data_IF_410842733430
#
_entry.id   IF_410842733430
#
_cell.length_a   1.000
_cell.length_b   1.000
_cell.length_c   1.000
_cell.angle_alpha   90.00
_cell.angle_beta   90.00
_cell.angle_gamma   90.00
#
_symmetry.space_group_name_H-M   'P 1'
#
loop_
_entity.id
_entity.type
_entity.pdbx_description
1 polymer ?
#
# COMPACT_ATOMS: atom_id res chain seq x y z
N UNK A 1 -16.57 -17.60 14.03
CA UNK A 1 -16.55 -15.72 14.59
C UNK A 1 -17.64 -15.30 13.01
N UNK A 2 -18.52 -14.35 13.02
CA UNK A 2 -18.86 -13.43 12.53
C UNK A 2 -17.91 -12.69 11.23
N UNK A 3 -16.74 -11.46 12.23
CA UNK A 3 -16.13 -10.55 11.95
C UNK A 3 -14.99 -11.24 12.01
N UNK A 4 -14.10 -11.14 10.86
CA UNK A 4 -12.39 -11.23 11.33
C UNK A 4 -11.65 -9.76 11.64
N UNK A 5 -11.08 -9.59 11.94
CA UNK A 5 -10.04 -8.56 11.82
C UNK A 5 -8.26 -8.77 11.59
N UNK A 6 -8.61 -9.02 10.25
CA UNK A 6 -6.97 -9.27 9.45
C UNK A 6 -6.00 -8.33 9.78
N UNK A 7 -4.64 -8.81 10.17
CA UNK A 7 -3.24 -8.05 10.95
C UNK A 7 -2.16 -8.52 10.23
N UNK A 8 -1.55 -8.19 10.13
CA UNK A 8 -0.06 -8.57 9.61
C UNK A 8 0.96 -8.42 10.89
N UNK A 9 1.76 -9.22 10.90
CA UNK A 9 2.58 -9.80 12.30
C UNK A 9 3.45 -8.52 12.35
N UNK A 10 3.38 -7.44 11.74
CA UNK A 10 4.48 -6.54 12.05
C UNK A 10 2.90 -5.15 11.97
N UNK A 11 1.75 -5.06 12.68
CA UNK A 11 1.10 -4.43 12.49
C UNK A 11 0.18 -3.98 13.77
N UNK A 12 0.06 -2.98 14.37
CA UNK A 12 -0.51 -2.78 15.85
C UNK A 12 -1.85 -1.91 15.55
N UNK A 13 -3.11 -2.25 16.25
CA UNK A 13 -4.33 -1.24 16.33
C UNK A 13 -4.09 -0.69 17.55
N UNK A 14 -4.32 0.77 17.26
CA UNK A 14 -3.81 1.87 18.59
C UNK A 14 -5.89 1.42 19.49
N UNK A 15 -5.22 1.89 21.01
CA UNK A 15 -6.75 1.43 21.81
C UNK A 15 -8.26 1.95 20.60
N UNK A 16 -7.71 3.11 20.30
CA UNK A 16 -8.97 4.04 19.69
C UNK A 16 -9.50 3.09 18.71
N UNK A 17 -8.40 2.70 18.10
CA UNK A 17 -9.01 1.74 16.27
C UNK A 17 -9.76 0.62 16.88
N UNK A 18 -9.46 -0.20 17.73
CA UNK A 18 -10.37 -1.22 18.54
C UNK A 18 -11.19 -0.90 19.51
N UNK A 19 -11.76 0.33 20.01
CA UNK A 19 -12.78 0.90 20.73
C UNK A 19 -13.85 1.49 19.41
N UNK A 20 -13.41 1.35 17.87
CA UNK A 20 -14.04 1.94 16.57
C UNK A 20 -14.79 0.61 16.32
N UNK A 21 -13.86 -0.70 16.28
CA UNK A 21 -14.20 -1.36 15.09
C UNK A 21 -15.05 -2.28 16.08
N UNK A 22 -14.96 -2.39 17.67
CA UNK A 22 -16.27 -2.90 18.71
C UNK A 22 -17.72 -2.16 18.10
N UNK A 23 -17.59 -1.08 17.83
CA UNK A 23 -18.69 0.15 17.95
C UNK A 23 -19.67 -0.65 16.12
N UNK A 24 -18.23 -0.31 15.60
CA UNK A 24 -18.56 -0.82 14.06
C UNK A 24 -19.18 -2.10 13.84
N UNK A 25 -18.63 -3.25 14.61
CA UNK A 25 -19.39 -4.83 15.03
C UNK A 25 -20.25 -4.90 15.42
N UNK A 26 -21.06 -3.73 16.12
CA UNK A 26 -22.29 -3.58 16.67
C UNK A 26 -23.08 -3.28 16.03
N UNK A 27 -23.13 -2.06 15.52
CA UNK A 27 -23.91 -1.92 14.39
C UNK A 27 -23.86 -1.71 13.00
N UNK A 28 -23.12 -2.66 12.20
CA UNK A 28 -22.60 -3.03 11.11
C UNK A 28 -23.41 -2.39 9.63
N UNK A 29 -24.90 -2.53 9.70
CA UNK A 29 -25.62 -2.58 8.65
C UNK A 29 -25.66 -3.43 7.89
N UNK A 30 -25.72 -3.27 6.53
CA UNK A 30 -25.33 -4.08 5.65
C UNK A 30 -23.67 -3.78 5.05
N UNK A 31 -22.75 -3.53 5.74
CA UNK A 31 -21.49 -3.37 5.12
C UNK A 31 -20.73 -5.02 5.68
N UNK A 32 -20.35 -5.09 4.62
CA UNK A 32 -19.42 -6.71 4.52
C UNK A 32 -18.26 -6.81 4.69
N UNK A 33 -17.45 -5.40 5.07
CA UNK A 33 -16.12 -5.04 5.03
C UNK A 33 -16.12 -4.01 5.61
N UNK A 34 -14.66 -3.24 6.39
CA UNK A 34 -14.28 -2.33 6.69
C UNK A 34 -12.65 -1.70 6.69
N UNK A 35 -12.42 -0.64 5.70
CA UNK A 35 -11.36 -0.19 5.64
C UNK A 35 -10.80 0.79 6.90
N UNK A 36 -9.75 0.34 7.38
CA UNK A 36 -8.75 1.57 8.73
C UNK A 36 -7.75 1.93 7.30
N UNK A 37 -7.41 2.81 8.61
CA UNK A 37 -6.68 3.89 7.90
C UNK A 37 -4.90 3.32 8.19
N UNK A 38 -3.95 3.01 8.07
CA UNK A 38 -2.62 2.65 8.30
C UNK A 38 -1.63 3.68 8.27
N UNK A 39 -1.23 3.65 9.40
CA UNK A 39 0.51 4.80 9.37
C UNK A 39 1.13 3.57 9.26
N UNK A 40 2.20 4.41 8.12
CA UNK A 40 3.60 3.59 8.03
C UNK A 40 4.71 4.57 9.07
N UNK A 41 5.73 3.72 9.77
CA UNK A 41 7.15 3.97 10.06
C UNK A 41 7.95 4.20 9.31
N UNK A 42 8.71 5.68 9.32
CA UNK A 42 9.75 5.72 8.91
C UNK A 42 10.80 6.38 9.50
N UNK A 43 11.79 5.05 9.50
CA UNK A 43 13.20 5.76 9.39
C UNK A 43 13.48 6.47 10.08
N UNK A 44 13.91 7.24 11.02
CA UNK A 44 14.86 8.60 11.43
C UNK A 44 13.56 9.81 11.76
N UNK A 45 12.26 9.48 11.50
CA UNK A 45 11.08 10.08 11.90
C UNK A 45 10.15 9.34 12.93
N UNK A 46 9.47 8.52 12.76
CA UNK A 46 8.54 7.55 13.41
C UNK A 46 7.30 7.71 12.09
N UNK A 47 6.38 7.09 13.12
CA UNK A 47 5.16 6.89 12.45
C UNK A 47 4.66 8.39 11.48
N UNK A 48 4.05 7.84 10.23
CA UNK A 48 3.90 9.94 9.51
C UNK A 48 2.49 10.36 9.91
N UNK A 49 3.13 11.19 10.01
CA UNK A 49 2.50 12.63 10.40
C UNK A 49 1.27 12.69 10.15
N UNK A 50 0.10 12.79 10.95
CA UNK A 50 -1.49 12.79 11.19
C UNK A 50 -2.02 13.40 9.78
N UNK A 51 -1.17 14.56 9.52
CA UNK A 51 -2.05 14.79 8.11
C UNK A 51 -1.74 14.56 6.63
N UNK A 52 -0.63 13.18 6.95
CA UNK A 52 -0.49 12.61 6.02
C UNK A 52 -1.49 11.78 4.90
N UNK A 53 -1.74 11.96 3.95
CA UNK A 53 -3.25 10.94 3.51
C UNK A 53 -2.09 9.68 3.41
N UNK A 54 -2.52 8.86 4.54
CA UNK A 54 -2.49 7.67 4.62
C UNK A 54 -2.74 6.71 3.85
N UNK A 55 -2.78 5.76 3.46
CA UNK A 55 -3.66 4.42 2.92
C UNK A 55 -4.38 3.82 3.63
N UNK A 56 -5.34 4.02 3.19
CA UNK A 56 -6.74 2.98 3.44
C UNK A 56 -6.63 1.47 3.18
N UNK A 57 -6.48 0.71 4.24
CA UNK A 57 -6.75 -0.85 3.52
C UNK A 57 -7.98 -1.83 4.19
N UNK A 58 -8.48 -2.27 3.52
CA UNK A 58 -9.67 -3.44 4.28
C UNK A 58 -9.32 -4.21 5.33
N UNK A 59 -9.39 -4.15 6.48
CA UNK A 59 -8.90 -5.30 7.40
C UNK A 59 -9.99 -6.01 8.17
N UNK A 60 -11.02 -5.36 8.27
CA UNK A 60 -12.04 -6.00 9.31
C UNK A 60 -13.35 -6.35 8.26
N UNK A 61 -13.89 -7.83 8.15
CA UNK A 61 -14.51 -8.16 7.36
C UNK A 61 -15.25 -9.37 7.53
N UNK A 62 -16.90 -9.39 6.76
CA UNK A 62 -17.11 -10.88 7.44
C UNK A 62 -17.30 -11.97 7.04
N UNK A 63 -16.72 -12.94 7.41
CA UNK A 63 -16.02 -14.42 6.87
C UNK A 63 -17.34 -14.70 5.87
N UNK A 64 -17.97 -14.47 5.76
CA UNK A 64 -19.45 -15.39 4.73
C UNK A 64 -18.90 -14.42 3.75
N UNK A 65 -18.53 -13.09 3.44
CA UNK A 65 -18.45 -12.24 2.60
C UNK A 65 -17.15 -12.13 2.34
N UNK A 66 -15.94 -12.23 2.33
CA UNK A 66 -14.54 -12.20 2.45
C UNK A 66 -14.13 -13.56 2.25
N UNK A 67 -13.44 -13.67 0.65
CA UNK A 67 -12.38 -14.60 0.45
C UNK A 67 -10.81 -14.49 -0.34
N UNK A 68 -10.08 -15.21 -0.04
CA UNK A 68 -9.25 -15.32 -0.85
C UNK A 68 -8.67 -15.54 -2.19
N UNK A 69 -8.61 -14.89 -3.48
CA UNK A 69 -8.28 -15.23 -4.24
C UNK A 69 -7.28 -16.63 -4.57
N UNK A 70 -7.50 -18.07 -4.61
CA UNK A 70 -6.92 -19.14 -4.83
C UNK A 70 -5.62 -19.45 -5.88
N UNK A 71 -5.81 -18.95 -6.99
CA UNK A 71 -5.16 -18.54 -8.10
C UNK A 71 -4.04 -17.14 -7.82
N UNK A 72 -4.07 -16.11 -7.30
CA UNK A 72 -3.19 -15.58 -7.12
C UNK A 72 -2.07 -15.89 -6.01
N UNK A 73 -1.05 -15.93 -6.39
CA UNK A 73 0.08 -16.51 -5.89
C UNK A 73 1.10 -15.04 -5.06
N UNK A 74 1.24 -14.00 -5.86
CA UNK A 74 2.12 -13.01 -5.48
C UNK A 74 1.49 -11.94 -4.81
N UNK A 75 -0.24 -11.78 -4.76
CA UNK A 75 -0.55 -10.57 -3.92
C UNK A 75 -1.72 -11.19 -3.69
N UNK A 76 -1.89 -12.07 -2.21
CA UNK A 76 -3.61 -12.41 -1.92
C UNK A 76 -4.05 -11.35 -1.42
N UNK A 77 -5.04 -11.06 -2.01
CA UNK A 77 -5.89 -10.12 -2.15
C UNK A 77 -7.31 -10.35 -1.48
N UNK A 78 -7.26 -9.81 -0.61
CA UNK A 78 -8.74 -10.10 0.08
C UNK A 78 -9.73 -9.70 -0.69
N UNK A 79 -10.81 -10.41 -1.14
CA UNK A 79 -12.38 -9.74 -1.71
C UNK A 79 -13.33 -10.24 -1.05
N UNK A 80 -14.23 -9.11 -0.98
CA UNK A 80 -14.89 -8.36 0.09
C UNK A 80 -16.65 -8.20 -1.14
N UNK A 81 -17.24 -9.11 -1.03
CA UNK A 81 -18.55 -9.24 -1.35
C UNK A 81 -19.59 -8.23 -0.81
N UNK A 82 -19.53 -6.99 -1.22
CA UNK A 82 -20.41 -5.58 -0.74
C UNK A 82 -20.23 -4.98 -0.38
N UNK A 83 -20.56 -4.10 0.59
CA UNK A 83 -20.38 -2.48 0.61
C UNK A 83 -19.19 -2.41 1.74
N UNK A 84 -18.22 -1.90 1.55
CA UNK A 84 -16.87 -1.47 2.31
C UNK A 84 -17.48 -0.04 3.00
N UNK A 85 -17.15 -0.50 4.52
CA UNK A 85 -17.31 1.18 4.98
C UNK A 85 -16.06 1.80 5.33
N UNK A 86 -16.11 2.77 6.31
CA UNK A 86 -14.63 3.49 6.68
C UNK A 86 -14.46 3.60 8.49
N UNK A 87 -14.22 2.90 8.78
CA UNK A 87 -13.25 3.03 10.23
C UNK A 87 -12.86 3.77 10.61
N UNK A 88 -13.09 5.36 11.21
CA UNK A 88 -12.29 6.83 11.62
C UNK A 88 -11.96 6.16 13.64
N UNK A 89 -11.56 7.25 13.56
CA UNK A 89 -11.53 7.34 15.05
C UNK A 89 -10.33 6.79 15.37
N UNK A 90 -9.49 6.13 14.81
CA UNK A 90 -7.89 5.45 15.45
C UNK A 90 -7.24 4.72 13.95
N UNK A 91 -6.11 4.24 14.03
CA UNK A 91 -5.29 3.89 12.67
C UNK A 91 -4.54 2.73 13.51
N UNK A 92 -4.15 1.45 11.96
CA UNK A 92 -3.48 0.87 12.29
C UNK A 92 -2.14 1.31 12.05
N UNK A 93 -1.13 0.83 13.03
CA UNK A 93 0.25 1.60 13.14
C UNK A 93 0.79 -0.10 11.83
N UNK A 94 1.65 0.27 11.18
CA UNK A 94 2.52 -0.43 10.64
C UNK A 94 4.00 -0.36 10.51
N UNK A 95 4.57 -1.43 11.58
CA UNK A 95 6.35 -1.12 11.76
C UNK A 95 7.14 -1.87 10.85
N UNK A 96 7.30 -1.37 9.61
CA UNK A 96 7.93 -2.35 8.83
C UNK A 96 9.31 -2.02 8.81
N UNK A 97 10.27 -2.03 9.82
CA UNK A 97 11.56 -1.90 9.93
C UNK A 97 12.19 -2.81 9.17
N UNK A 98 12.43 -2.42 7.85
CA UNK A 98 13.53 -3.87 7.06
C UNK A 98 15.28 -2.95 6.62
N UNK A 99 15.98 -3.53 7.02
CA UNK A 99 17.05 -3.16 6.36
C UNK A 99 17.14 -2.78 4.82
N UNK A 100 17.89 -1.49 4.72
CA UNK A 100 17.65 -0.68 3.51
C UNK A 100 18.25 -1.78 2.40
N UNK A 101 19.15 -2.57 2.47
CA UNK A 101 19.82 -3.81 1.63
C UNK A 101 18.57 -4.82 1.02
N UNK A 102 17.64 -5.06 2.10
CA UNK A 102 16.44 -6.01 1.52
C UNK A 102 15.17 -5.17 1.09
N UNK A 103 15.39 -3.77 1.38
CA UNK A 103 14.33 -2.59 0.96
C UNK A 103 14.53 -2.32 -1.14
N UNK A 104 16.13 -2.17 -0.85
CA UNK A 104 16.24 -2.32 -2.48
C UNK A 104 16.11 -3.51 -2.98
N UNK A 105 15.83 -4.69 -2.47
CA UNK A 105 15.87 -6.45 -3.26
C UNK A 105 14.56 -6.32 -3.37
N UNK A 106 13.79 -6.30 -2.86
CA UNK A 106 11.93 -6.33 -2.37
C UNK A 106 11.69 -5.42 -3.72
N UNK A 107 12.18 -3.98 -3.52
CA UNK A 107 11.72 -2.96 -4.87
C UNK A 107 12.42 -3.51 -6.15
N UNK A 108 13.69 -3.85 -5.90
CA UNK A 108 14.10 -4.66 -7.47
C UNK A 108 13.30 -6.22 -7.77
N UNK A 109 12.74 -6.85 -7.05
CA UNK A 109 11.98 -7.93 -7.33
C UNK A 109 10.53 -7.48 -7.94
N UNK A 110 9.87 -6.68 -7.07
CA UNK A 110 8.67 -5.88 -7.38
C UNK A 110 8.87 -5.49 -9.42
N UNK A 111 9.35 -4.48 -9.37
CA UNK A 111 9.51 -3.79 -10.29
C UNK A 111 9.79 -4.86 -11.15
N UNK A 112 10.37 -5.75 -11.06
CA UNK A 112 10.83 -7.04 -12.17
C UNK A 112 9.91 -7.77 -12.76
N UNK A 113 8.84 -8.21 -11.84
CA UNK A 113 7.60 -8.63 -11.65
C UNK A 113 6.27 -8.10 -12.15
N UNK A 114 6.36 -6.65 -11.85
CA UNK A 114 5.83 -5.52 -12.37
C UNK A 114 5.84 -5.69 -14.25
N UNK A 115 6.88 -5.28 -14.68
CA UNK A 115 7.85 -5.16 -15.53
C UNK A 115 6.62 -6.66 -16.66
N UNK A 116 7.23 -7.84 -16.17
CA UNK A 116 6.82 -8.62 -16.88
C UNK A 116 5.32 -9.65 -16.84
N UNK A 117 4.63 -8.90 -15.48
CA UNK A 117 2.90 -8.65 -16.32
C UNK A 117 3.18 -7.50 -17.56
N UNK A 118 3.08 -6.26 -17.45
CA UNK A 118 3.11 -4.96 -18.15
C UNK A 118 3.60 -6.25 -19.71
N UNK A 119 4.52 -6.86 -19.55
CA UNK A 119 5.08 -7.45 -20.97
C UNK A 119 4.11 -8.64 -21.27
N UNK A 120 3.49 -9.35 -20.40
CA UNK A 120 2.56 -10.86 -20.55
C UNK A 120 0.89 -9.58 -21.11
N UNK A 121 0.96 -8.30 -20.76
CA UNK A 121 -0.60 -7.69 -21.52
C UNK A 121 -0.48 -7.17 -22.09
N UNK A 122 0.56 -7.46 -23.36
CA UNK A 122 1.27 -6.30 -24.63
C UNK A 122 1.16 -4.80 -24.15
N UNK A 123 1.70 -4.33 -22.94
CA UNK A 123 1.93 -2.94 -22.96
C UNK A 123 2.66 -2.43 -23.87
N UNK A 124 2.43 -1.65 -24.70
CA UNK A 124 3.81 -1.01 -25.29
C UNK A 124 4.64 -0.15 -24.36
N UNK A 125 6.07 -0.22 -23.77
CA UNK A 125 6.89 0.62 -23.00
C UNK A 125 7.34 2.13 -23.83
N UNK A 126 7.03 3.02 -22.99
CA UNK A 126 7.25 4.92 -23.91
C UNK A 126 8.69 5.13 -22.91
N UNK A 127 9.36 5.56 -23.67
CA UNK A 127 11.10 6.17 -22.92
C UNK A 127 10.17 7.57 -22.32
N UNK A 128 9.64 8.18 -22.38
CA UNK A 128 8.86 9.27 -22.01
C UNK A 128 8.86 9.27 -20.68
N UNK A 129 8.22 7.92 -20.50
CA UNK A 129 7.64 7.84 -19.23
C UNK A 129 8.62 7.47 -18.28
N UNK A 130 9.95 7.09 -18.78
CA UNK A 130 11.16 7.06 -17.68
C UNK A 130 11.59 7.95 -17.28
N UNK A 131 11.17 9.03 -17.80
CA UNK A 131 11.54 10.74 -17.52
C UNK A 131 10.49 11.34 -16.29
N UNK A 132 9.09 11.42 -16.82
CA UNK A 132 7.50 11.53 -16.77
C UNK A 132 6.83 10.99 -14.63
N UNK A 133 7.21 9.50 -15.25
CA UNK A 133 6.84 8.75 -14.31
C UNK A 133 7.05 8.92 -12.70
N UNK A 134 8.87 9.06 -12.55
CA UNK A 134 9.78 9.32 -11.21
C UNK A 134 9.03 10.86 -10.78
N UNK A 135 9.15 11.94 -11.57
CA UNK A 135 8.64 13.30 -11.43
C UNK A 135 6.85 13.38 -10.71
N UNK A 136 5.81 12.46 -11.74
CA UNK A 136 5.12 12.81 -11.08
C UNK A 136 4.88 11.61 -9.72
N UNK A 137 5.46 10.72 -9.69
CA UNK A 137 5.38 9.92 -7.97
C UNK A 137 6.12 10.92 -6.95
N UNK A 138 7.21 11.14 -7.55
CA UNK A 138 7.69 12.38 -6.11
C UNK A 138 6.51 12.99 -6.11
N UNK A 139 5.94 13.97 -6.64
CA UNK A 139 5.23 15.08 -6.52
C UNK A 139 4.02 14.77 -5.78
N UNK A 140 3.05 13.44 -6.32
CA UNK A 140 2.58 12.56 -5.99
C UNK A 140 2.65 12.26 -4.39
N UNK A 141 3.71 11.60 -4.33
CA UNK A 141 3.87 11.09 -2.21
C UNK A 141 4.28 12.97 -1.95
N UNK A 142 5.38 13.71 -1.95
CA UNK A 142 5.64 14.52 -1.58
C UNK A 142 4.83 15.66 -0.90
N UNK A 143 4.12 16.34 -2.49
CA UNK A 143 2.93 17.12 -2.60
C UNK A 143 1.65 16.91 -2.03
N UNK A 144 1.26 15.47 -2.50
CA UNK A 144 -0.10 15.40 -2.90
C UNK A 144 -0.81 14.35 -1.43
N UNK A 145 0.46 13.62 -1.72
CA UNK A 145 0.30 12.90 -0.23
C UNK A 145 0.72 13.55 0.83
N UNK A 146 1.55 14.91 1.18
CA UNK A 146 1.97 15.41 2.00
C UNK A 146 3.18 15.05 3.01
N UNK A 147 3.87 14.36 2.33
CA UNK A 147 4.97 13.45 2.74
C UNK A 147 5.92 14.56 3.39
N UNK A 148 5.96 15.83 2.67
CA UNK A 148 6.72 16.82 2.93
C UNK A 148 6.66 17.17 4.91
N UNK A 149 5.62 17.00 4.72
CA UNK A 149 5.24 17.19 6.69
C UNK A 149 6.27 16.13 7.60
N UNK A 150 7.02 14.95 7.38
CA UNK A 150 7.92 14.57 7.86
C UNK A 150 9.74 14.88 7.36
N UNK A 151 9.41 15.56 6.78
CA UNK A 151 10.59 16.40 6.76
C UNK A 151 11.78 15.69 5.65
N UNK A 152 12.96 15.23 6.17
CA UNK A 152 14.24 14.79 4.76
C UNK A 152 13.50 13.12 5.00
N UNK A 153 12.95 12.70 6.15
CA UNK A 153 12.29 11.42 6.28
C UNK A 153 10.90 11.10 4.99
N UNK A 154 10.55 11.89 5.50
CA UNK A 154 9.62 12.08 3.85
C UNK A 154 9.70 12.00 2.33
N UNK A 155 11.36 13.01 2.28
CA UNK A 155 11.59 13.15 0.99
C UNK A 155 12.10 12.12 0.84
N UNK A 156 12.98 11.45 1.46
CA UNK A 156 13.46 10.10 1.35
C UNK A 156 12.63 9.13 0.76
N UNK A 157 11.16 9.09 1.41
CA UNK A 157 9.85 8.21 1.17
C UNK A 157 9.87 8.73 -0.61
N UNK A 158 9.65 9.92 -0.84
CA UNK A 158 9.32 10.39 -2.43
C UNK A 158 10.24 9.69 -2.77
N UNK A 159 11.16 10.22 -2.47
CA UNK A 159 12.82 9.77 -3.30
C UNK A 159 12.49 8.24 -4.07
N UNK A 160 12.48 7.51 -2.87
CA UNK A 160 12.18 5.61 -2.98
C UNK A 160 10.78 5.38 -4.00
N UNK A 161 10.00 6.13 -4.27
CA UNK A 161 8.47 5.93 -4.56
C UNK A 161 9.22 6.81 -6.30
N UNK A 162 9.75 7.55 -6.81
CA UNK A 162 10.02 7.89 -8.02
C UNK A 162 11.49 7.17 -8.85
N UNK A 163 12.34 5.97 -7.31
CA UNK A 163 12.84 5.05 -7.87
C UNK A 163 12.09 4.35 -8.56
N UNK A 164 11.14 3.81 -7.75
CA UNK A 164 10.57 2.66 -7.76
C UNK A 164 9.42 2.84 -9.31
N UNK A 165 8.89 3.82 -9.82
CA UNK A 165 8.99 4.25 -10.97
C UNK A 165 9.31 4.38 -12.10
N UNK A 166 10.93 5.00 -12.02
CA UNK A 166 11.69 5.04 -12.75
C UNK A 166 12.05 3.44 -13.44
N UNK A 167 12.85 2.46 -12.44
CA UNK A 167 13.00 1.01 -12.32
C UNK A 167 11.83 0.12 -12.89
N UNK A 168 10.64 0.59 -13.02
CA UNK A 168 9.60 -0.51 -13.41
C UNK A 168 9.73 0.35 -14.85
N UNK A 169 9.44 1.28 -15.30
CA UNK A 169 9.40 2.02 -16.48
C UNK A 169 10.58 1.74 -17.26
N UNK A 170 12.04 1.70 -16.40
CA UNK A 170 13.15 1.03 -17.48
C UNK A 170 13.12 -0.03 -17.69
N UNK A 171 12.71 -1.08 -16.84
CA UNK A 171 12.93 -2.68 -16.95
C UNK A 171 11.68 -3.05 -17.87
N UNK A 172 10.66 -2.58 -18.37
CA UNK A 172 9.60 -2.32 -18.99
C UNK A 172 9.88 -2.10 -20.35
N UNK A 173 10.73 -1.27 -20.62
CA UNK A 173 11.32 -0.86 -21.99
C UNK A 173 12.56 -1.63 -22.34
N UNK A 174 13.43 -2.27 -21.64
CA UNK A 174 14.44 -3.01 -21.84
C UNK A 174 13.89 -4.64 -22.19
N UNK A 175 12.65 -5.08 -21.30
CA UNK A 175 11.54 -6.29 -22.08
C UNK A 175 11.66 -6.20 -23.18
N UNK A 176 11.28 -4.88 -23.70
CA UNK A 176 10.26 -4.53 -24.84
C UNK A 176 11.61 -4.49 -26.03
N UNK A 177 12.72 -4.46 -25.96
CA UNK A 177 13.56 -4.38 -26.95
C UNK A 177 14.66 -6.10 -27.46
N UNK A 178 13.85 -6.60 -26.67
CA UNK A 178 15.03 -8.08 -26.39
C UNK A 178 13.41 -9.35 -27.72
N UNK A 179 12.41 -8.25 -27.84
CA UNK A 179 12.01 -8.68 -28.96
C UNK A 179 11.96 -8.77 -30.67
#
# INVERSE_FOLDING_TARGET
>A
CEWVFNVDADEFAEPKLVAAIAEAVASPGETAGFSVERRQWIPGYGYTHPLVKNDRIVRLVRCARAHYDPEQTIHESLHVDGVIGKIGGGVLLHDSVIAPELEFEKQNSYTSLKASERAARGKRPSPSKMLTAPIGYFVKFYLLKRYFLCGWAGFAVAAGAASYAYQTEYKSWRAGLGR
#
